data_IF_502638124582
#
_entry.id   IF_502638124582
#
_cell.length_a   1.000
_cell.length_b   1.000
_cell.length_c   1.000
_cell.angle_alpha   90.00
_cell.angle_beta   90.00
_cell.angle_gamma   90.00
#
_symmetry.space_group_name_H-M   'P 1'
#
loop_
_entity.id
_entity.type
_entity.pdbx_description
1 polymer ?
#
# COMPACT_ATOMS: atom_id res chain seq x y z
N UNK A 1 -4.27 4.32 12.88
CA UNK A 1 -4.60 4.38 11.44
C UNK A 1 -4.22 5.54 10.05
N UNK A 2 -3.34 5.59 9.99
CA UNK A 2 -2.68 6.30 8.99
C UNK A 2 -3.86 6.50 7.37
N UNK A 3 -4.38 7.66 7.04
CA UNK A 3 -5.22 7.36 6.12
C UNK A 3 -4.06 6.88 4.65
N UNK A 4 -2.89 7.47 4.75
CA UNK A 4 -2.01 7.54 3.85
C UNK A 4 -1.78 6.20 3.38
N UNK A 5 -2.15 5.24 4.31
CA UNK A 5 -1.78 3.73 3.92
C UNK A 5 -2.94 3.19 3.70
N UNK A 6 -4.44 3.85 4.19
CA UNK A 6 -5.32 3.20 3.85
C UNK A 6 -5.98 3.26 2.35
N UNK A 7 -5.09 4.51 1.91
CA UNK A 7 -4.97 4.87 0.18
C UNK A 7 -4.50 4.29 -0.68
N UNK A 8 -2.68 4.11 0.18
CA UNK A 8 -2.18 3.02 -0.97
C UNK A 8 -2.38 1.12 -1.10
N UNK A 9 -3.12 1.21 0.23
CA UNK A 9 -4.18 -0.43 -0.23
C UNK A 9 -5.13 -0.14 -0.94
N UNK A 10 -6.17 0.82 -1.18
CA UNK A 10 -7.26 0.71 -1.94
C UNK A 10 -5.84 1.12 -3.62
N UNK A 11 -5.59 1.64 -3.48
CA UNK A 11 -4.66 1.75 -4.56
C UNK A 11 -4.04 0.80 -5.52
N UNK A 12 -3.29 -0.03 -4.66
CA UNK A 12 -2.56 -1.22 -5.01
C UNK A 12 -3.94 -2.49 -4.71
N UNK A 13 -4.98 -2.39 -4.76
CA UNK A 13 -6.26 -3.27 -4.88
C UNK A 13 -6.86 -2.96 -6.33
N UNK A 14 -6.47 -1.89 -6.65
CA UNK A 14 -7.32 -1.09 -7.91
C UNK A 14 -5.99 -1.39 -9.08
N UNK A 15 -5.05 -1.20 -8.81
CA UNK A 15 -4.10 -1.45 -10.04
C UNK A 15 -3.80 -3.31 -9.90
N UNK A 16 -3.77 -3.84 -8.87
CA UNK A 16 -3.41 -5.24 -8.62
C UNK A 16 -1.63 -5.71 -8.68
N UNK A 17 -0.96 -4.26 -8.46
CA UNK A 17 0.44 -4.11 -8.88
C UNK A 17 0.95 -3.03 -7.91
N UNK A 18 1.99 -3.29 -6.81
CA UNK A 18 2.43 -1.91 -6.13
C UNK A 18 3.27 -1.17 -7.09
N UNK A 19 3.72 -1.60 -8.31
CA UNK A 19 4.71 -0.59 -9.42
C UNK A 19 3.47 0.58 -10.14
N UNK A 20 2.30 -0.30 -10.03
CA UNK A 20 1.25 0.64 -10.61
C UNK A 20 0.74 1.98 -9.99
N UNK A 21 0.46 1.17 -8.78
CA UNK A 21 0.11 1.95 -7.54
C UNK A 21 0.96 2.77 -6.97
N UNK A 22 2.58 2.67 -7.33
CA UNK A 22 3.41 3.74 -6.73
C UNK A 22 3.47 4.98 -8.25
N UNK A 23 3.27 4.64 -9.65
CA UNK A 23 2.57 5.59 -10.04
C UNK A 23 1.76 6.34 -10.01
N UNK A 24 0.57 5.96 -9.84
CA UNK A 24 -0.55 6.08 -9.57
C UNK A 24 -0.36 7.72 -8.55
N UNK A 25 0.06 6.89 -7.46
CA UNK A 25 0.17 7.89 -5.95
C UNK A 25 1.97 8.89 -5.76
N UNK A 26 2.49 8.47 -7.17
CA UNK A 26 3.60 9.58 -7.56
C UNK A 26 4.23 9.23 -6.32
N UNK A 27 5.18 8.19 -5.83
CA UNK A 27 5.80 8.01 -4.56
C UNK A 27 6.66 6.61 -5.33
N UNK A 28 7.79 6.02 -4.51
CA UNK A 28 8.49 5.23 -5.04
C UNK A 28 7.63 3.55 -4.69
N UNK A 29 8.08 2.49 -4.98
CA UNK A 29 7.56 1.54 -5.09
C UNK A 29 7.78 1.48 -3.50
N UNK A 30 8.98 1.37 -3.16
CA UNK A 30 9.48 0.76 -1.39
C UNK A 30 8.62 1.46 -0.55
N UNK A 31 8.45 2.92 -0.96
CA UNK A 31 7.35 3.74 -0.27
C UNK A 31 5.81 3.29 -0.22
N UNK A 32 5.31 2.73 -1.17
CA UNK A 32 3.94 1.87 -1.62
C UNK A 32 4.26 0.50 -0.08
N UNK A 33 5.35 -0.43 -0.59
CA UNK A 33 5.35 -1.44 0.04
C UNK A 33 5.57 -1.25 2.13
N UNK A 34 6.01 -0.24 2.23
CA UNK A 34 6.32 0.17 3.64
C UNK A 34 4.73 0.76 4.11
N UNK A 35 4.11 1.32 3.35
CA UNK A 35 3.04 1.83 3.90
C UNK A 35 1.75 0.57 4.35
N UNK A 36 1.91 -0.08 3.28
CA UNK A 36 1.53 -1.66 3.28
C UNK A 36 2.07 -2.66 4.65
N UNK A 37 2.80 -2.59 4.80
CA UNK A 37 3.68 -3.49 5.95
C UNK A 37 3.26 -2.62 7.15
N UNK A 38 3.49 -1.55 7.37
CA UNK A 38 2.63 -0.75 8.07
C UNK A 38 1.16 -0.85 9.09
N UNK A 39 0.72 -1.14 7.59
CA UNK A 39 -1.12 -1.15 7.87
C UNK A 39 -1.24 -2.28 8.20
N UNK A 40 -0.52 -3.33 7.54
CA UNK A 40 -0.49 -4.98 8.10
C UNK A 40 -0.23 -5.43 9.46
N UNK A 41 0.98 -4.85 10.21
CA UNK A 41 0.91 -4.23 11.12
C UNK A 41 -0.08 -4.35 12.20
N UNK A 42 -0.20 -2.69 11.81
CA UNK A 42 -1.70 -2.16 12.69
C UNK A 42 -2.77 -3.42 12.84
N UNK A 43 -2.85 -3.99 11.59
CA UNK A 43 -4.43 -4.81 11.83
C UNK A 43 -4.19 -6.23 12.10
N UNK A 44 -2.57 -6.98 12.10
CA UNK A 44 -2.27 -7.92 12.24
C UNK A 44 -2.72 -8.85 11.72
N UNK A 45 -2.96 -8.61 10.08
CA UNK A 45 -3.44 -9.29 9.05
C UNK A 45 -2.27 -9.30 7.79
N UNK A 46 -2.15 -10.34 7.03
CA UNK A 46 -1.36 -9.76 5.48
C UNK A 46 -2.41 -9.61 4.57
N UNK A 47 -2.41 -8.10 4.08
CA UNK A 47 -3.03 -7.81 3.24
C UNK A 47 -3.12 -8.13 1.62
N UNK A 48 -1.78 -8.70 1.28
CA UNK A 48 -1.18 -8.80 -0.18
C UNK A 48 -0.07 -10.32 0.08
N UNK A 49 -0.31 -11.13 -0.86
CA UNK A 49 0.69 -12.01 -0.61
C UNK A 49 2.28 -11.77 -2.10
#
# INVERSE_FOLDING_TARGET
MDLKAVRTFVAVADTGQFQEASAVLGITQQAVSKRIAALEKELGVLLFT
#
